data_IF_359028255357
#
_entry.id   IF_359028255357
#
_cell.length_a   1.000
_cell.length_b   1.000
_cell.length_c   1.000
_cell.angle_alpha   90.00
_cell.angle_beta   90.00
_cell.angle_gamma   90.00
#
_symmetry.space_group_name_H-M   'P 1'
#
loop_
_entity.id
_entity.type
_entity.pdbx_description
1 polymer ?
#
# COMPACT_ATOMS: atom_id res chain seq x y z
N UNK A 1 -16.61 26.78 -2.57
CA UNK A 1 -15.68 26.65 -2.10
C UNK A 1 -15.01 25.04 -2.00
N UNK A 2 -13.97 23.91 -2.93
CA UNK A 2 -13.79 23.04 -3.27
C UNK A 2 -13.97 22.31 -1.76
N UNK A 3 -14.29 21.08 -1.32
CA UNK A 3 -14.45 20.74 -0.22
C UNK A 3 -12.49 19.87 -0.79
N UNK A 4 -11.43 19.98 0.42
CA UNK A 4 -10.51 19.01 0.06
C UNK A 4 -9.99 18.08 0.53
N UNK A 5 -10.42 16.91 -0.74
CA UNK A 5 -10.55 15.92 -0.10
C UNK A 5 -9.20 14.82 0.90
N UNK A 6 -9.61 14.85 1.89
CA UNK A 6 -8.69 14.30 2.96
C UNK A 6 -8.52 12.83 3.06
N UNK A 7 -7.45 12.67 3.35
CA UNK A 7 -7.00 11.08 3.07
C UNK A 7 -6.00 10.86 4.46
N UNK A 8 -7.06 9.28 5.11
CA UNK A 8 -6.02 9.24 6.33
C UNK A 8 -4.38 7.77 5.64
N UNK A 9 -3.32 8.53 6.14
CA UNK A 9 -2.07 7.43 6.41
C UNK A 9 -1.91 7.13 7.77
N UNK A 10 -1.97 5.88 7.51
CA UNK A 10 -1.04 5.25 8.54
C UNK A 10 0.15 4.78 8.18
N UNK A 11 0.81 5.12 9.14
CA UNK A 11 2.72 4.19 9.50
C UNK A 11 2.96 2.74 10.00
N UNK A 12 3.01 2.09 9.19
CA UNK A 12 2.83 0.65 9.49
C UNK A 12 4.29 0.11 10.01
N UNK A 13 5.12 0.90 10.28
CA UNK A 13 6.30 0.41 10.67
C UNK A 13 6.73 0.58 11.78
N UNK A 14 7.91 0.27 12.05
CA UNK A 14 8.60 0.48 13.65
C UNK A 14 9.39 1.50 13.85
N UNK A 15 9.38 2.18 12.73
CA UNK A 15 10.49 3.51 12.80
C UNK A 15 9.46 5.12 12.02
N UNK A 16 9.40 6.13 12.76
CA UNK A 16 9.10 7.36 12.35
C UNK A 16 9.37 7.66 10.64
N UNK A 17 8.50 8.11 9.70
CA UNK A 17 8.61 8.33 8.51
C UNK A 17 8.94 9.78 8.39
N UNK A 18 9.58 10.50 7.73
CA UNK A 18 10.09 11.96 7.33
C UNK A 18 10.50 12.38 5.86
N UNK A 19 9.32 12.94 5.76
CA UNK A 19 9.29 13.03 4.09
C UNK A 19 8.96 14.79 3.54
N UNK A 20 9.55 15.33 2.65
CA UNK A 20 9.54 16.73 2.06
C UNK A 20 8.69 16.58 1.38
N UNK A 21 7.76 17.77 1.63
CA UNK A 21 6.97 18.03 0.07
C UNK A 21 6.42 19.70 -0.21
N UNK A 22 6.85 19.95 -1.10
CA UNK A 22 6.77 21.34 -1.15
C UNK A 22 8.20 21.91 -0.32
N UNK A 23 9.10 21.58 0.05
CA UNK A 23 10.56 21.84 0.74
C UNK A 23 9.77 21.64 2.17
N UNK A 24 9.00 21.46 2.59
CA UNK A 24 8.01 21.62 3.79
C UNK A 24 8.34 20.01 4.93
N UNK A 25 8.75 19.76 5.69
CA UNK A 25 9.05 18.61 5.97
C UNK A 25 7.83 18.23 7.07
N UNK A 26 7.30 16.57 6.56
CA UNK A 26 5.59 15.84 7.43
C UNK A 26 6.68 14.82 7.74
N UNK A 27 6.70 14.48 9.06
CA UNK A 27 6.62 13.46 9.98
C UNK A 27 5.44 12.63 10.29
N UNK A 28 5.30 11.31 9.68
CA UNK A 28 4.65 10.39 10.66
C UNK A 28 4.67 9.35 11.44
N UNK A 29 5.08 9.37 12.93
CA UNK A 29 5.28 8.71 13.67
C UNK A 29 4.91 7.33 13.87
N UNK A 30 5.91 6.22 13.76
CA UNK A 30 6.02 4.46 14.31
C UNK A 30 4.31 4.54 14.28
N UNK A 31 3.41 3.86 14.15
CA UNK A 31 2.01 2.54 14.16
C UNK A 31 1.20 4.12 14.15
N UNK A 32 1.52 5.27 13.90
CA UNK A 32 0.17 6.79 13.86
C UNK A 32 -0.24 6.32 12.74
N UNK A 33 -1.77 7.19 12.96
CA UNK A 33 -2.82 7.49 11.38
C UNK A 33 -3.06 8.59 11.96
N UNK A 34 -2.53 9.48 10.70
CA UNK A 34 -2.36 11.38 10.53
C UNK A 34 -3.36 11.58 9.01
N UNK A 35 -3.89 12.19 9.19
CA UNK A 35 -4.91 13.15 7.71
C UNK A 35 -4.51 14.05 7.34
N UNK A 36 -4.35 14.09 5.75
CA UNK A 36 -3.76 15.04 5.02
C UNK A 36 -4.64 15.09 4.09
N UNK A 37 -4.34 16.13 2.80
CA UNK A 37 -4.65 16.62 2.03
C UNK A 37 -4.73 15.62 0.97
N UNK A 38 -5.43 14.84 -0.31
CA UNK A 38 -5.07 14.22 -1.15
C UNK A 38 -3.89 13.97 -1.69
N UNK A 39 -3.04 15.37 -2.42
CA UNK A 39 -2.16 15.23 -3.20
C UNK A 39 -0.74 14.89 -2.00
N UNK A 40 -0.91 15.66 -0.54
CA UNK A 40 0.25 15.32 0.38
C UNK A 40 0.39 13.67 0.50
N UNK A 41 -1.38 13.49 0.65
CA UNK A 41 -0.93 11.99 1.35
C UNK A 41 -0.68 11.15 0.24
N UNK A 42 -0.97 11.11 -1.04
CA UNK A 42 -0.69 10.08 -2.13
C UNK A 42 1.00 10.03 -2.55
N UNK A 43 1.56 11.58 -2.23
CA UNK A 43 3.32 12.21 -2.68
C UNK A 43 4.37 10.79 -1.39
N UNK A 44 3.42 11.66 0.31
CA UNK A 44 4.17 10.51 1.34
C UNK A 44 3.59 8.83 1.19
N UNK A 45 2.77 8.79 0.97
CA UNK A 45 2.13 7.20 0.87
C UNK A 45 3.43 6.01 -0.52
N UNK A 46 3.59 7.04 -1.56
CA UNK A 46 4.42 6.44 -2.44
C UNK A 46 6.20 6.53 -1.78
N UNK A 47 6.06 7.40 -0.97
CA UNK A 47 7.62 7.75 -0.20
C UNK A 47 8.09 6.78 0.69
N UNK A 48 6.64 6.56 1.44
CA UNK A 48 6.52 5.76 2.79
C UNK A 48 6.31 3.84 2.12
N UNK A 49 5.92 3.93 0.99
CA UNK A 49 5.96 2.12 0.27
C UNK A 49 7.22 1.88 0.07
N UNK A 50 7.61 2.92 -0.13
CA UNK A 50 9.05 2.98 -1.18
C UNK A 50 10.39 2.65 -0.06
N UNK A 51 10.21 3.43 1.10
CA UNK A 51 10.59 3.29 2.22
C UNK A 51 10.48 1.30 3.01
N UNK A 52 9.65 0.96 2.14
CA UNK A 52 8.80 -0.08 3.45
C UNK A 52 9.76 -1.36 2.43
N UNK A 53 9.62 -1.37 1.59
CA UNK A 53 9.85 -2.36 0.18
C UNK A 53 11.64 -2.52 0.82
N UNK A 54 12.02 -1.10 0.48
CA UNK A 54 13.57 -1.04 0.02
C UNK A 54 13.83 -1.62 1.54
N UNK A 55 13.55 -1.49 2.75
CA UNK A 55 14.13 -2.24 4.14
C UNK A 55 13.71 -3.25 4.60
N UNK A 56 12.73 -4.46 3.52
CA UNK A 56 12.15 -5.46 3.82
C UNK A 56 13.23 -6.40 3.15
N UNK A 57 13.91 -5.49 1.45
CA UNK A 57 14.85 -6.37 1.05
C UNK A 57 16.64 -6.32 1.80
N UNK A 58 16.79 -5.26 2.70
CA UNK A 58 17.73 -4.63 3.09
C UNK A 58 18.07 -5.70 4.10
N UNK A 59 16.56 -5.93 5.18
CA UNK A 59 17.36 -6.80 6.34
C UNK A 59 17.18 -8.41 5.64
N UNK A 60 16.77 -9.04 4.45
CA UNK A 60 17.37 -10.33 3.79
C UNK A 60 18.74 -10.21 3.44
N UNK A 61 19.63 -9.03 3.13
CA UNK A 61 20.95 -8.87 2.43
C UNK A 61 21.83 -9.65 3.65
N UNK A 62 22.85 -10.69 3.03
CA UNK A 62 24.20 -10.76 3.60
C UNK A 62 25.46 -9.87 3.63
N UNK A 63 25.95 -10.11 4.66
CA UNK A 63 27.11 -9.26 4.81
C UNK A 63 27.76 -9.15 3.33
N UNK A 64 27.98 -10.30 2.42
CA UNK A 64 28.46 -10.33 1.28
C UNK A 64 27.66 -9.52 0.17
N UNK A 65 26.10 -9.51 -0.07
CA UNK A 65 25.55 -8.69 -0.58
C UNK A 65 25.72 -7.02 -0.28
N UNK A 66 26.78 -7.11 0.84
CA UNK A 66 26.65 -5.40 1.11
C UNK A 66 27.65 -5.00 0.82
N UNK A 67 28.49 -5.90 0.52
CA UNK A 67 30.08 -5.43 0.65
C UNK A 67 30.26 -5.78 -1.47
N UNK A 68 29.22 -6.14 -1.89
CA UNK A 68 29.11 -6.20 -3.53
C UNK A 68 28.02 -5.80 -4.24
N UNK A 69 28.69 -4.29 -4.80
CA UNK A 69 27.44 -3.31 -5.44
C UNK A 69 26.64 -4.15 -6.58
N UNK A 70 27.03 -5.49 -7.02
CA UNK A 70 26.69 -5.85 -8.19
C UNK A 70 26.03 -7.28 -7.65
N UNK A 71 25.55 -7.39 -6.47
CA UNK A 71 24.82 -8.17 -5.85
C UNK A 71 23.29 -8.32 -6.35
N UNK A 72 22.83 -9.38 -6.99
CA UNK A 72 21.41 -9.35 -7.17
C UNK A 72 20.43 -8.78 -6.38
N UNK A 73 20.49 -8.56 -5.46
CA UNK A 73 19.57 -7.84 -4.53
C UNK A 73 19.43 -6.52 -4.75
N UNK A 74 20.74 -5.55 -5.06
CA UNK A 74 20.27 -3.82 -5.22
C UNK A 74 19.86 -3.74 -6.63
N UNK A 75 19.76 -5.12 -7.74
CA UNK A 75 19.14 -4.93 -9.18
C UNK A 75 17.29 -5.38 -8.48
N UNK A 76 17.16 -6.35 -7.97
CA UNK A 76 16.01 -6.59 -6.97
C UNK A 76 15.11 -5.02 -6.19
N UNK A 77 16.06 -4.10 -5.46
CA UNK A 77 15.78 -3.32 -4.90
C UNK A 77 15.27 -2.29 -6.12
N UNK A 78 16.25 -2.03 -6.75
CA UNK A 78 16.09 -1.28 -8.23
C UNK A 78 14.40 -1.28 -8.76
N UNK A 79 14.22 -2.49 -9.05
CA UNK A 79 13.30 -3.12 -9.67
C UNK A 79 12.34 -2.35 -8.87
N UNK A 80 12.16 -3.18 -7.47
CA UNK A 80 10.96 -2.66 -6.86
C UNK A 80 10.47 -1.16 -6.69
N UNK A 81 11.56 -0.56 -6.53
CA UNK A 81 11.54 0.71 -6.77
C UNK A 81 11.17 1.53 -8.05
N UNK A 82 11.24 1.04 -8.89
CA UNK A 82 10.99 1.56 -10.28
C UNK A 82 9.47 1.25 -11.03
N UNK A 83 9.30 -0.20 -10.78
CA UNK A 83 8.05 -0.48 -11.26
C UNK A 83 7.34 -0.87 -10.13
N UNK A 84 5.77 -0.62 -10.96
CA UNK A 84 4.65 -1.84 -10.22
C UNK A 84 4.94 -2.94 -9.84
N UNK A 85 4.63 -3.17 -8.38
CA UNK A 85 4.88 -4.33 -8.03
C UNK A 85 3.67 -5.19 -7.43
N UNK A 86 3.55 -6.26 -6.73
CA UNK A 86 2.86 -6.71 -6.08
C UNK A 86 2.77 -6.46 -4.57
N UNK A 87 4.36 -6.21 -4.02
CA UNK A 87 5.30 -5.74 -3.18
C UNK A 87 5.04 -4.60 -2.52
N UNK A 88 4.98 -3.53 -3.72
CA UNK A 88 4.47 -1.75 -3.32
C UNK A 88 3.39 -1.86 -3.37
N UNK A 89 1.78 -2.41 -4.12
CA UNK A 89 0.55 -2.50 -4.02
C UNK A 89 0.26 -2.64 -2.25
N UNK A 90 1.26 -4.01 -2.11
CA UNK A 90 1.01 -4.22 -0.96
C UNK A 90 0.67 -3.43 0.26
N UNK A 91 2.90 -2.24 -0.07
CA UNK A 91 2.52 -1.57 0.98
C UNK A 91 2.04 -0.48 1.23
N UNK A 92 1.32 -0.36 0.03
CA UNK A 92 -0.01 0.94 -0.14
C UNK A 92 -0.78 0.89 0.48
N UNK A 93 -1.26 -0.62 0.16
CA UNK A 93 -2.81 -1.37 1.02
C UNK A 93 -2.68 -1.38 2.49
N UNK A 94 -1.00 -1.18 2.96
CA UNK A 94 -1.17 -1.02 4.33
C UNK A 94 -1.02 0.25 4.89
N UNK A 95 -0.67 1.01 4.12
CA UNK A 95 -0.56 2.46 4.02
C UNK A 95 -1.63 3.52 4.59
N UNK A 96 -2.72 2.80 3.13
CA UNK A 96 -3.82 3.91 3.07
C UNK A 96 -5.29 2.55 3.39
N UNK A 97 -5.14 1.54 3.32
CA UNK A 97 -6.45 0.68 4.18
C UNK A 97 -7.60 0.39 2.58
N UNK A 98 -7.16 1.00 1.61
CA UNK A 98 -8.63 0.99 0.62
C UNK A 98 -7.57 0.67 -0.69
N UNK A 99 -8.18 -0.13 -1.81
CA UNK A 99 -7.68 -0.54 -2.91
C UNK A 99 -7.92 0.52 -3.59
N UNK A 100 -9.16 1.66 -4.00
CA UNK A 100 -9.38 2.40 -4.92
C UNK A 100 -7.81 3.64 -4.42
N UNK A 101 -7.90 3.85 -3.29
CA UNK A 101 -6.66 4.95 -3.24
C UNK A 101 -5.22 4.38 -3.73
N UNK A 102 -5.17 3.13 -3.16
CA UNK A 102 -3.51 2.71 -4.32
C UNK A 102 -3.56 2.89 -5.54
N UNK A 103 -4.65 2.29 -5.97
CA UNK A 103 -4.86 2.08 -7.52
C UNK A 103 -4.90 4.11 -8.57
N UNK A 104 -5.11 5.21 -6.99
CA UNK A 104 -5.13 5.73 -7.63
C UNK A 104 -3.98 6.60 -7.89
N UNK A 105 -2.83 6.28 -6.40
CA UNK A 105 -1.74 6.69 -6.21
C UNK A 105 -0.53 5.87 -7.19
N UNK A 106 -1.25 4.96 -7.77
CA UNK A 106 -0.59 4.38 -9.00
C UNK A 106 -0.29 5.01 -10.24
N UNK A 107 -1.93 5.79 -10.79
CA UNK A 107 -2.33 6.24 -11.33
C UNK A 107 -1.38 7.75 -11.74
N UNK A 108 -1.36 8.66 -10.57
CA UNK A 108 -1.11 9.75 -10.11
C UNK A 108 0.55 9.55 -9.99
N UNK A 109 1.27 8.43 -9.96
CA UNK A 109 2.53 8.28 -10.20
C UNK A 109 3.02 7.07 -10.71
N UNK A 110 2.78 7.22 -11.97
CA UNK A 110 2.82 6.19 -13.03
C UNK A 110 4.07 5.37 -12.90
N UNK A 111 4.68 4.39 -12.24
CA UNK A 111 5.68 3.98 -12.41
C UNK A 111 5.88 3.38 -13.73
N UNK A 112 7.07 2.26 -14.64
CA UNK A 112 7.56 1.91 -15.55
C UNK A 112 7.14 0.97 -16.13
N UNK A 113 6.00 0.66 -15.55
CA UNK A 113 4.88 -0.87 -16.01
C UNK A 113 4.78 -1.85 -14.76
N UNK A 114 4.05 -2.65 -14.68
CA UNK A 114 3.38 -4.08 -13.48
C UNK A 114 4.57 -5.27 -13.73
N UNK A 115 4.76 -5.14 -13.34
CA UNK A 115 5.89 -6.92 -12.73
C UNK A 115 5.82 -7.50 -11.99
N UNK A 116 5.34 -8.58 -11.94
CA UNK A 116 4.64 -9.77 -10.62
C UNK A 116 3.56 -10.11 -10.72
N UNK A 117 2.93 -10.44 -9.62
CA UNK A 117 1.91 -11.39 -9.18
C UNK A 117 0.91 -10.58 -8.84
N UNK A 118 0.14 -10.55 -9.64
CA UNK A 118 -1.37 -9.50 -8.85
C UNK A 118 -1.87 -9.85 -8.12
N UNK A 119 -2.06 -11.57 -8.13
CA UNK A 119 -2.70 -12.47 -7.11
C UNK A 119 -2.76 -12.60 -5.84
N UNK A 120 -1.25 -12.26 -5.43
CA UNK A 120 -0.43 -12.50 -4.30
C UNK A 120 -1.17 -10.77 -3.84
N UNK A 121 -1.46 -9.87 -4.49
CA UNK A 121 -2.14 -8.57 -3.91
C UNK A 121 -3.44 -8.69 -3.60
N UNK A 122 -3.89 -9.57 -4.67
CA UNK A 122 -5.46 -9.74 -4.37
C UNK A 122 -5.49 -10.71 -3.23
N UNK A 123 -5.13 -11.85 -3.10
CA UNK A 123 -5.39 -12.59 -1.75
C UNK A 123 -4.94 -11.85 -0.32
N UNK A 124 -3.66 -10.83 -0.52
CA UNK A 124 -3.44 -10.11 0.59
C UNK A 124 -4.55 -9.20 0.66
N UNK A 125 -5.12 -8.59 0.09
CA UNK A 125 -6.04 -8.10 0.21
C UNK A 125 -7.60 -8.66 0.84
N UNK A 126 -8.11 -9.46 0.11
CA UNK A 126 -8.98 -10.44 0.75
C UNK A 126 -8.85 -11.19 2.05
N UNK A 127 -7.38 -11.09 2.60
CA UNK A 127 -7.19 -11.38 3.80
C UNK A 127 -7.37 -10.38 4.75
N UNK A 128 -6.78 -8.94 4.36
CA UNK A 128 -6.83 -8.03 4.96
C UNK A 128 -7.98 -7.02 5.03
N UNK A 129 -9.02 -7.35 4.45
CA UNK A 129 -10.57 -7.13 4.04
C UNK A 129 -11.16 -7.78 4.94
N UNK A 130 -12.19 -7.30 6.03
CA UNK A 130 -12.72 -8.51 6.85
C UNK A 130 -14.37 -8.71 5.89
N UNK A 131 -14.39 -8.85 4.52
CA UNK A 131 -15.13 -9.24 3.63
C UNK A 131 -15.75 -11.22 4.27
N UNK A 132 -16.91 -10.94 4.92
CA UNK A 132 -17.89 -12.11 5.34
C UNK A 132 -17.97 -12.35 4.02
N UNK A 133 -18.07 -13.05 3.09
CA UNK A 133 -19.28 -13.61 2.20
C UNK A 133 -19.99 -14.25 2.53
N UNK A 134 -20.98 -13.38 2.71
CA UNK A 134 -22.65 -14.18 2.75
C UNK A 134 -23.38 -14.78 1.89
N UNK A 135 -23.57 -16.13 1.92
CA UNK A 135 -24.05 -16.65 0.95
C UNK A 135 -25.55 -15.96 1.12
N UNK A 136 -26.22 -15.60 -0.25
CA UNK A 136 -27.38 -14.68 0.11
C UNK A 136 -28.49 -16.30 -0.75
N UNK A 137 -29.11 -16.49 -0.21
CA UNK A 137 -29.90 -17.49 -0.89
C UNK A 137 -31.35 -16.55 -1.60
N UNK A 138 -31.55 -16.90 -2.88
CA UNK A 138 -32.28 -16.14 -3.24
C UNK A 138 -33.66 -16.83 -3.62
N UNK A 139 -34.87 -15.99 -2.57
CA UNK A 139 -35.95 -16.93 -2.01
C UNK A 139 -36.65 -17.30 -3.53
N UNK A 140 -36.47 -17.08 -4.90
CA UNK A 140 -36.77 -18.15 -6.00
C UNK A 140 -35.82 -18.90 -6.18
N UNK A 141 -35.68 -20.46 -5.75
CA UNK A 141 -35.17 -21.33 -5.97
C UNK A 141 -34.04 -21.35 -7.08
N UNK A 142 -33.03 -21.27 -6.30
CA UNK A 142 -31.72 -21.91 -6.95
C UNK A 142 -30.69 -21.58 -7.84
N UNK A 143 -30.47 -19.97 -7.10
CA UNK A 143 -29.06 -19.61 -8.06
C UNK A 143 -28.17 -18.76 -6.81
N UNK A 144 -27.58 -19.03 -6.29
CA UNK A 144 -25.83 -18.59 -5.12
C UNK A 144 -25.51 -17.61 -6.43
N UNK A 145 -25.43 -16.54 -5.12
CA UNK A 145 -25.12 -15.14 -5.98
C UNK A 145 -23.96 -14.71 -4.80
N UNK A 146 -22.71 -14.80 -5.08
CA UNK A 146 -21.58 -14.23 -3.72
C UNK A 146 -22.03 -13.07 -4.06
N UNK A 147 -21.77 -11.98 -3.23
CA UNK A 147 -21.63 -10.64 -3.37
C UNK A 147 -20.64 -10.31 -1.92
N UNK A 148 -19.71 -9.43 -2.37
CA UNK A 148 -18.98 -9.13 -1.47
C UNK A 148 -19.33 -7.78 -0.33
N UNK A 149 -19.48 -7.81 0.61
CA UNK A 149 -20.18 -6.92 1.46
C UNK A 149 -18.95 -6.06 2.31
N UNK A 150 -18.70 -4.71 2.18
CA UNK A 150 -17.70 -4.42 3.28
C UNK A 150 -18.33 -3.65 4.29
N UNK A 151 -18.09 -3.89 5.16
CA UNK A 151 -18.54 -3.80 6.43
C UNK A 151 -17.97 -2.52 7.06
N UNK A 152 -18.45 -1.53 7.29
CA UNK A 152 -17.60 -0.29 8.12
C UNK A 152 -17.99 -0.11 9.29
N UNK A 153 -17.10 -0.75 10.27
CA UNK A 153 -16.76 -0.62 11.41
C UNK A 153 -17.36 0.80 11.89
N UNK A 154 -18.41 1.38 12.39
CA UNK A 154 -18.57 2.65 13.12
C UNK A 154 -17.70 2.14 14.36
N UNK A 155 -16.97 2.75 14.79
CA UNK A 155 -16.26 2.62 16.35
C UNK A 155 -16.87 3.67 16.96
N UNK A 156 -17.50 3.44 18.18
CA UNK A 156 -18.48 4.23 19.04
C UNK A 156 -17.44 4.65 19.99
#
# INVERSE_FOLDING_TARGET
MAELDTINIINPTSEDFTWKYNGEPYTITAGETQTFVKRVAFHLAKHLSTQMIQNDEKKKMTKKDKDDPHARIHLKIAQLTIYDTHERRIALYKILKDINLVQEVIQVYPFKGFIGEMDLYKEFVNKNTNIKSEEVILPTGGKIEKRNIIESKLIT
#
